data_IF_907338990880
#
_entry.id   IF_907338990880
#
_cell.length_a   1.000
_cell.length_b   1.000
_cell.length_c   1.000
_cell.angle_alpha   90.00
_cell.angle_beta   90.00
_cell.angle_gamma   90.00
#
_symmetry.space_group_name_H-M   'P 1'
#
loop_
_entity.id
_entity.type
_entity.pdbx_description
1 polymer ?
#
# COMPACT_ATOMS: atom_id res chain seq x y z
N UNK A 1 -14.59 6.21 -13.11
CA UNK A 1 -14.35 7.91 -12.48
C UNK A 1 -13.22 8.14 -11.93
N UNK A 2 -12.35 8.90 -13.01
CA UNK A 2 -11.01 8.79 -12.08
C UNK A 2 -10.74 9.67 -10.23
N UNK A 3 -9.85 9.50 -10.00
CA UNK A 3 -10.77 9.80 -8.64
C UNK A 3 -9.43 10.68 -8.33
N UNK A 4 -9.88 11.98 -8.35
CA UNK A 4 -9.16 13.42 -8.35
C UNK A 4 -8.34 13.29 -7.10
N UNK A 5 -7.17 14.26 -6.87
CA UNK A 5 -6.76 14.47 -5.84
C UNK A 5 -7.30 15.50 -4.71
N UNK A 6 -8.32 15.49 -4.23
CA UNK A 6 -8.50 16.66 -3.48
C UNK A 6 -7.94 17.66 -2.91
N UNK A 7 -8.42 18.79 -2.61
CA UNK A 7 -7.16 19.99 -2.05
C UNK A 7 -6.80 19.35 -0.68
N UNK A 8 -7.16 18.51 -0.13
CA UNK A 8 -7.06 17.92 1.37
C UNK A 8 -5.62 16.29 1.15
N UNK A 9 -6.24 16.23 0.47
CA UNK A 9 -5.46 14.78 -0.58
C UNK A 9 -4.05 15.76 -0.66
N UNK A 10 -4.01 16.50 -1.80
CA UNK A 10 -2.46 17.10 -2.19
C UNK A 10 -2.31 18.00 -1.16
N UNK A 11 -2.48 18.09 -0.34
CA UNK A 11 -2.27 19.01 0.73
C UNK A 11 -1.54 17.80 2.22
N UNK A 12 -2.38 16.97 2.27
CA UNK A 12 -1.31 15.67 2.86
C UNK A 12 0.07 15.04 2.00
N UNK A 13 -0.16 14.82 0.89
CA UNK A 13 0.68 14.37 -0.02
C UNK A 13 1.94 15.15 0.03
N UNK A 14 1.76 16.11 -0.59
CA UNK A 14 2.61 17.47 -0.20
C UNK A 14 3.57 17.63 1.10
N UNK A 15 2.95 17.61 1.97
CA UNK A 15 3.26 17.46 3.78
C UNK A 15 4.40 16.43 4.23
N UNK A 16 3.30 14.88 3.44
CA UNK A 16 4.15 13.73 3.78
C UNK A 16 5.11 13.73 2.77
N UNK A 17 5.61 14.32 1.71
CA UNK A 17 7.02 13.96 0.45
C UNK A 17 7.65 15.14 1.13
N UNK A 18 7.28 16.27 1.29
CA UNK A 18 8.33 17.22 2.10
C UNK A 18 8.93 16.95 3.20
N UNK A 19 8.02 16.26 4.30
CA UNK A 19 8.67 15.31 5.28
C UNK A 19 10.06 14.64 5.13
N UNK A 20 8.98 13.62 4.08
CA UNK A 20 10.21 12.92 3.63
C UNK A 20 11.43 12.99 2.97
N UNK A 21 11.57 14.02 1.89
CA UNK A 21 12.27 14.70 1.10
C UNK A 21 13.87 15.18 2.29
N UNK A 22 13.15 15.87 3.10
CA UNK A 22 13.71 16.37 4.41
C UNK A 22 14.05 15.94 5.40
N UNK A 23 13.45 14.98 5.88
CA UNK A 23 14.05 14.39 7.42
C UNK A 23 14.42 13.17 6.98
N UNK A 24 14.26 12.15 5.49
CA UNK A 24 14.64 10.86 5.63
C UNK A 24 15.52 10.61 4.35
N UNK A 25 16.29 11.52 3.55
CA UNK A 25 16.90 12.15 2.27
C UNK A 25 16.06 10.58 1.04
N UNK A 26 15.16 10.53 1.39
CA UNK A 26 13.85 9.75 0.67
C UNK A 26 13.99 10.15 -0.88
N UNK A 27 14.21 8.63 -1.56
CA UNK A 27 14.37 8.48 -2.91
C UNK A 27 13.44 7.38 -3.78
N UNK A 28 12.87 7.57 -4.79
CA UNK A 28 11.82 6.12 -5.79
C UNK A 28 12.97 5.96 -6.74
N UNK A 29 12.92 4.71 -7.27
CA UNK A 29 13.67 4.23 -8.02
C UNK A 29 11.98 3.53 -9.17
N UNK A 30 12.18 3.64 -10.32
CA UNK A 30 11.08 3.14 -10.75
C UNK A 30 9.90 3.05 -11.16
N UNK A 31 9.42 4.86 -10.53
CA UNK A 31 8.60 5.67 -10.39
C UNK A 31 7.79 5.47 -11.66
N UNK A 32 8.14 5.26 -13.14
CA UNK A 32 7.20 5.17 -14.19
C UNK A 32 6.65 4.02 -14.58
N UNK A 33 6.77 2.99 -13.57
CA UNK A 33 6.45 1.56 -13.40
C UNK A 33 4.68 1.89 -12.54
N UNK A 34 4.70 2.96 -11.97
CA UNK A 34 3.09 3.50 -11.36
C UNK A 34 2.23 3.30 -12.15
N UNK A 35 1.32 2.50 -12.44
CA UNK A 35 -0.06 2.75 -13.18
C UNK A 35 -0.87 3.99 -12.80
N UNK A 36 -0.60 5.24 -13.79
CA UNK A 36 -0.89 6.27 -13.39
C UNK A 36 -2.54 6.11 -13.18
N UNK A 37 -3.49 5.56 -14.22
CA UNK A 37 -4.98 5.42 -14.56
C UNK A 37 -5.29 4.36 -14.53
N UNK A 38 -6.54 4.01 -14.32
CA UNK A 38 -7.66 2.79 -14.11
C UNK A 38 -7.11 2.18 -13.10
N UNK A 39 -7.64 0.89 -12.32
CA UNK A 39 -7.44 -0.17 -11.28
C UNK A 39 -6.12 -0.58 -11.10
N UNK A 40 -5.48 -0.39 -10.21
CA UNK A 40 -4.02 -0.88 -9.61
C UNK A 40 -4.02 -1.40 -8.27
N UNK A 41 -3.18 -2.30 -8.04
CA UNK A 41 -3.12 -2.45 -6.41
C UNK A 41 -1.24 -2.20 -6.49
N UNK A 42 -1.57 -1.29 -5.51
CA UNK A 42 0.15 -1.07 -5.07
C UNK A 42 0.48 -1.59 -3.88
N UNK A 43 1.69 -2.78 -4.25
CA UNK A 43 1.82 -3.81 -3.17
C UNK A 43 3.08 -3.68 -2.29
N UNK A 44 3.40 -2.69 -1.51
CA UNK A 44 4.99 -2.37 -0.63
C UNK A 44 4.81 -4.09 0.17
N UNK A 45 6.29 -3.76 0.70
CA UNK A 45 6.35 -4.47 2.32
C UNK A 45 5.86 -4.02 3.11
N UNK A 46 5.45 -4.39 4.67
CA UNK A 46 5.30 -3.83 5.72
C UNK A 46 6.37 -3.65 6.77
N UNK A 47 6.94 -2.39 6.72
CA UNK A 47 7.83 -2.67 8.18
C UNK A 47 7.78 -1.68 9.28
N UNK A 48 7.12 -0.34 8.58
CA UNK A 48 7.23 0.77 9.86
C UNK A 48 5.68 1.52 10.03
N UNK A 49 5.34 2.69 10.51
CA UNK A 49 4.30 3.48 10.17
C UNK A 49 4.19 4.43 9.26
N UNK A 50 5.59 4.24 8.76
CA UNK A 50 5.94 5.59 7.64
C UNK A 50 5.30 4.83 6.10
N UNK A 51 5.43 3.21 6.65
CA UNK A 51 4.67 3.13 5.03
C UNK A 51 3.94 3.51 4.42
N UNK A 52 2.54 3.98 4.72
CA UNK A 52 1.63 4.34 3.72
C UNK A 52 2.04 5.51 3.39
N UNK A 53 2.49 6.46 3.78
CA UNK A 53 2.70 7.34 3.00
C UNK A 53 3.66 7.78 2.01
N UNK A 54 4.85 7.23 2.97
CA UNK A 54 5.98 6.66 1.74
C UNK A 54 5.99 6.16 0.63
N UNK A 55 4.83 5.42 0.20
CA UNK A 55 4.76 4.78 -0.88
C UNK A 55 3.24 5.60 -1.36
N UNK A 56 2.70 6.32 -1.13
CA UNK A 56 1.68 6.96 -1.58
C UNK A 56 2.49 8.31 -2.05
N UNK A 57 3.47 9.01 -1.29
CA UNK A 57 4.43 9.54 -2.32
C UNK A 57 5.25 9.47 -3.34
N UNK A 58 5.22 8.20 -3.79
CA UNK A 58 6.07 7.53 -4.54
C UNK A 58 5.26 7.87 -5.68
N UNK A 59 3.55 7.58 -5.49
CA UNK A 59 2.28 7.48 -6.61
C UNK A 59 2.21 8.71 -6.99
N UNK A 60 1.83 9.12 -8.49
CA UNK A 60 1.67 10.59 -8.98
C UNK A 60 -0.02 10.44 -8.63
N UNK A 61 -0.82 9.71 -8.24
CA UNK A 61 -2.41 9.84 -8.71
C UNK A 61 -2.80 9.40 -6.85
N UNK A 62 -4.21 9.57 -6.64
CA UNK A 62 -4.56 9.02 -5.49
C UNK A 62 -4.72 7.56 -5.13
N UNK A 63 -4.47 7.39 -4.30
CA UNK A 63 -4.78 5.56 -3.78
C UNK A 63 -5.21 6.05 -2.77
N UNK A 64 -6.11 4.74 -2.23
CA UNK A 64 -7.19 4.46 -1.13
C UNK A 64 -6.14 3.26 0.08
N UNK A 65 -6.46 3.60 1.05
CA UNK A 65 -5.58 3.05 2.09
C UNK A 65 -6.76 2.56 3.06
N UNK A 66 -6.14 1.35 4.10
CA UNK A 66 -6.91 0.79 4.93
C UNK A 66 -6.13 1.24 6.23
N UNK A 67 -7.19 1.39 6.73
CA UNK A 67 -7.14 1.90 8.35
C UNK A 67 -8.44 1.84 9.21
N UNK A 68 -7.88 1.19 10.62
CA UNK A 68 -8.70 1.20 11.89
C UNK A 68 -9.76 2.19 12.40
N UNK A 69 -11.01 1.61 11.77
CA UNK A 69 -12.26 2.26 11.82
C UNK A 69 -12.04 3.28 13.46
N UNK A 70 -11.62 3.23 14.32
CA UNK A 70 -11.29 3.94 15.59
C UNK A 70 -10.40 4.95 15.76
N UNK A 71 -9.71 5.15 14.23
CA UNK A 71 -9.00 6.47 13.69
C UNK A 71 -9.74 7.89 13.38
N UNK A 72 -10.54 6.84 12.73
CA UNK A 72 -12.12 7.86 12.49
C UNK A 72 -12.74 8.98 13.78
N UNK A 73 -12.24 8.57 15.11
CA UNK A 73 -12.82 9.26 16.41
C UNK A 73 -11.90 10.03 17.14
N UNK A 74 -10.50 10.39 16.05
CA UNK A 74 -9.67 11.19 16.24
C UNK A 74 -10.10 12.22 15.83
N UNK A 75 -9.83 13.47 17.18
CA UNK A 75 -10.55 14.76 16.88
C UNK A 75 -9.81 15.46 15.42
N UNK A 76 -8.33 15.71 15.25
CA UNK A 76 -8.10 16.36 14.34
C UNK A 76 -7.51 15.24 13.13
N UNK A 77 -7.63 14.32 13.09
CA UNK A 77 -7.37 12.99 11.67
C UNK A 77 -8.57 12.38 11.56
N UNK A 78 -9.66 12.29 12.43
CA UNK A 78 -10.58 11.83 11.95
C UNK A 78 -11.36 12.33 10.65
N UNK A 79 -11.67 13.53 11.20
CA UNK A 79 -12.22 14.41 9.86
C UNK A 79 -11.59 14.18 8.35
N UNK A 80 -10.01 13.99 8.54
CA UNK A 80 -9.36 14.57 7.48
C UNK A 80 -9.26 12.91 6.54
N UNK A 81 -9.52 11.73 7.21
CA UNK A 81 -9.24 10.52 6.57
C UNK A 81 -10.04 10.07 5.68
N UNK A 82 -11.18 10.29 5.38
CA UNK A 82 -12.16 10.43 4.40
C UNK A 82 -11.74 10.88 3.24
N UNK A 83 -11.32 12.33 3.30
CA UNK A 83 -10.57 13.15 2.24
C UNK A 83 -9.43 12.11 1.92
N UNK A 84 -8.18 11.77 2.51
CA UNK A 84 -6.90 11.18 2.47
C UNK A 84 -7.34 9.49 1.46
N UNK A 85 -9.12 9.30 1.14
CA UNK A 85 -9.21 8.17 0.81
C UNK A 85 -9.32 7.09 1.54
N UNK A 86 -9.17 7.30 2.67
CA UNK A 86 -8.96 6.25 3.88
C UNK A 86 -10.24 5.38 3.55
N UNK A 87 -10.54 3.86 3.63
CA UNK A 87 -11.56 3.10 3.42
C UNK A 87 -11.36 2.06 5.30
N UNK A 88 -12.32 2.90 6.11
CA UNK A 88 -12.09 2.37 7.08
C UNK A 88 -12.56 0.81 7.61
N UNK A 89 -12.04 0.07 8.43
CA UNK A 89 -11.96 -1.37 8.86
C UNK A 89 -12.55 -1.49 9.86
N UNK A 90 -13.49 -2.28 10.11
CA UNK A 90 -13.94 -2.96 11.19
C UNK A 90 -13.59 -3.92 12.12
N UNK A 91 -12.92 -3.59 13.32
CA UNK A 91 -12.60 -4.74 13.99
C UNK A 91 -13.03 -5.88 14.25
N UNK A 92 -14.13 -5.87 14.10
CA UNK A 92 -14.96 -7.47 14.50
C UNK A 92 -15.37 -7.77 13.41
N UNK A 93 -15.07 -7.73 11.95
CA UNK A 93 -15.28 -8.41 10.73
C UNK A 93 -13.49 -7.40 9.41
N UNK A 94 -12.29 -7.12 10.21
CA UNK A 94 -11.44 -6.46 9.81
C UNK A 94 -11.41 -6.79 8.50
N UNK A 95 -10.87 -8.00 8.13
CA UNK A 95 -10.66 -8.94 6.95
C UNK A 95 -11.80 -8.86 5.88
N UNK A 96 -12.85 -9.29 6.16
CA UNK A 96 -13.91 -9.21 4.94
C UNK A 96 -14.45 -7.83 5.02
N UNK A 97 -14.50 -6.98 5.66
CA UNK A 97 -14.53 -5.58 5.21
C UNK A 97 -13.58 -4.98 4.85
N UNK A 98 -12.47 -4.88 4.67
CA UNK A 98 -11.06 -4.47 3.98
C UNK A 98 -11.52 -4.71 3.20
N UNK A 99 -11.41 -6.43 2.38
CA UNK A 99 -10.98 -6.83 1.35
C UNK A 99 -12.40 -6.52 0.44
N UNK A 100 -13.79 -6.30 0.75
CA UNK A 100 -14.79 -5.64 0.04
C UNK A 100 -14.76 -4.22 -0.26
N UNK A 101 -14.06 -3.26 0.93
CA UNK A 101 -13.65 -2.06 0.53
C UNK A 101 -12.93 -1.94 -0.59
N UNK A 102 -11.51 -2.79 -0.73
CA UNK A 102 -10.82 -2.68 -1.65
C UNK A 102 -11.14 -3.25 -3.34
N UNK A 103 -11.65 -4.38 -3.23
CA UNK A 103 -12.42 -4.96 -4.10
C UNK A 103 -13.37 -3.42 -4.91
N UNK A 104 -14.11 -3.03 -4.46
CA UNK A 104 -15.32 -1.89 -4.47
C UNK A 104 -14.12 -0.83 -5.21
N UNK A 105 -13.13 -0.44 -4.70
CA UNK A 105 -12.24 0.56 -5.21
C UNK A 105 -11.55 0.37 -6.58
N UNK A 106 -11.50 -0.78 -6.68
CA UNK A 106 -10.36 -1.54 -7.88
C UNK A 106 -11.55 -1.26 -9.24
N UNK A 107 -13.09 -2.04 -8.91
CA UNK A 107 -13.52 -2.20 -10.07
C UNK A 107 -14.48 -0.88 -9.75
N UNK A 108 -14.12 0.15 -9.36
CA UNK A 108 -14.35 1.85 -9.39
C UNK A 108 -13.31 2.37 -10.37
N UNK A 109 -12.45 1.61 -10.79
CA UNK A 109 -11.10 2.21 -11.71
C UNK A 109 -10.11 2.77 -10.17
N UNK A 110 -10.52 2.96 -9.61
CA UNK A 110 -9.59 3.18 -8.47
C UNK A 110 -8.29 2.54 -7.91
N UNK A 111 -7.36 3.12 -8.03
CA UNK A 111 -5.82 2.28 -7.05
C UNK A 111 -6.03 2.01 -5.29
N UNK A 112 -5.51 1.19 -4.97
CA UNK A 112 -5.57 0.64 -3.34
C UNK A 112 -4.12 0.53 -3.21
N UNK A 113 -3.46 0.61 -1.97
CA UNK A 113 -2.50 -0.13 -1.22
C UNK A 113 -2.99 -1.02 -0.44
N UNK A 114 -2.15 -2.20 -0.58
CA UNK A 114 -2.42 -2.93 0.06
C UNK A 114 -0.60 -3.93 0.45
N UNK A 115 -0.93 -3.85 1.69
CA UNK A 115 0.53 -5.15 2.38
C UNK A 115 0.20 -6.05 1.80
N UNK A 116 1.16 -7.38 1.46
CA UNK A 116 1.06 -8.49 1.18
C UNK A 116 0.66 -9.58 2.27
N UNK A 117 1.93 -8.86 3.51
CA UNK A 117 2.41 -9.34 4.30
C UNK A 117 0.91 -9.32 5.59
N UNK A 118 0.45 -9.02 5.49
CA UNK A 118 -1.06 -8.22 5.83
C UNK A 118 -0.61 -7.76 7.25
N UNK A 119 0.41 -7.73 8.15
CA UNK A 119 0.90 -6.80 9.19
C UNK A 119 2.39 -6.48 9.24
N UNK A 120 2.86 -5.82 9.93
CA UNK A 120 4.34 -4.96 10.11
C UNK A 120 4.76 -6.01 10.30
N UNK A 121 6.36 -6.23 9.97
CA UNK A 121 7.69 -6.78 10.74
C UNK A 121 7.96 -6.87 12.01
N UNK A 122 8.29 -7.64 12.50
CA UNK A 122 8.72 -7.25 14.23
C UNK A 122 10.41 -7.22 14.02
N UNK A 123 11.21 -7.53 13.40
CA UNK A 123 12.60 -8.06 12.71
C UNK A 123 12.94 -7.32 11.27
N UNK A 124 12.33 -6.57 10.94
CA UNK A 124 12.68 -5.92 9.59
C UNK A 124 12.64 -6.68 8.11
N UNK A 125 12.24 -8.06 8.69
CA UNK A 125 12.43 -8.88 7.20
C UNK A 125 11.26 -9.35 7.10
N UNK A 126 11.34 -9.41 5.52
CA UNK A 126 10.02 -9.50 4.93
C UNK A 126 9.25 -11.00 5.32
N UNK A 127 7.91 -10.79 5.56
CA UNK A 127 6.82 -12.03 6.29
C UNK A 127 6.69 -12.71 4.94
N UNK A 128 6.04 -13.53 5.43
CA UNK A 128 5.47 -14.78 3.94
C UNK A 128 3.59 -14.31 3.92
N UNK A 129 3.44 -14.15 2.09
CA UNK A 129 2.26 -13.25 2.10
C UNK A 129 1.14 -13.87 2.25
N UNK A 130 -0.31 -13.13 2.56
CA UNK A 130 -1.48 -13.56 3.18
C UNK A 130 -2.22 -13.95 1.65
N UNK A 131 -3.38 -14.75 1.68
CA UNK A 131 -3.74 -14.60 0.86
C UNK A 131 -5.08 -13.71 0.15
N UNK A 132 -4.83 -12.71 1.17
CA UNK A 132 -5.79 -11.55 0.56
C UNK A 132 -5.53 -10.68 -0.60
N UNK A 133 -4.34 -10.14 -0.62
CA UNK A 133 -4.29 -10.21 -2.27
C UNK A 133 -3.70 -10.58 -3.14
N UNK A 134 -4.02 -12.43 -3.09
CA UNK A 134 -4.73 -12.87 -4.39
C UNK A 134 -5.86 -13.29 -4.53
N UNK A 135 -6.92 -12.62 -3.12
CA UNK A 135 -8.12 -12.82 -3.39
C UNK A 135 -8.49 -11.69 -4.29
N UNK A 136 -8.26 -10.92 -3.76
CA UNK A 136 -8.82 -9.46 -4.93
C UNK A 136 -8.42 -9.55 -6.16
N UNK A 137 -6.53 -9.76 -6.54
CA UNK A 137 -6.38 -10.17 -7.88
C UNK A 137 -7.44 -11.11 -8.73
N UNK A 138 -7.73 -12.08 -7.96
CA UNK A 138 -8.82 -13.06 -8.69
C UNK A 138 -10.13 -12.64 -8.96
N UNK A 139 -10.52 -11.49 -8.15
CA UNK A 139 -12.01 -10.91 -7.98
C UNK A 139 -12.17 -9.90 -8.71
N UNK A 140 -11.18 -9.17 -9.60
CA UNK A 140 -10.90 -7.81 -10.49
C UNK A 140 -10.16 -8.12 -11.28
N UNK A 141 -9.69 -9.16 -11.37
CA UNK A 141 -8.53 -8.84 -12.91
C UNK A 141 -7.09 -7.80 -12.34
N UNK A 142 -7.07 -7.20 -11.63
CA UNK A 142 -6.29 -5.65 -11.49
C UNK A 142 -4.98 -5.73 -11.31
N UNK A 143 -3.95 -5.49 -12.46
CA UNK A 143 -2.46 -5.33 -11.78
C UNK A 143 -1.92 -5.00 -10.91
N UNK A 144 -1.22 -5.87 -10.28
CA UNK A 144 -0.40 -5.04 -8.97
C UNK A 144 1.12 -5.00 -9.43
N UNK A 145 1.15 -3.78 -8.79
CA UNK A 145 2.49 -2.74 -8.95
C UNK A 145 3.61 -3.16 -7.23
N UNK A 146 4.30 -4.21 -7.57
CA UNK A 146 5.42 -4.38 -6.89
C UNK A 146 6.01 -3.20 -6.01
N UNK A 147 6.53 -2.85 -4.77
CA UNK A 147 7.32 -1.96 -4.21
C UNK A 147 7.61 -2.39 -3.62
N UNK A 148 8.76 -1.97 -3.05
CA UNK A 148 10.07 -2.57 -1.84
C UNK A 148 10.17 -0.71 -0.99
N UNK A 149 9.94 -0.60 0.38
CA UNK A 149 10.59 0.30 0.60
C UNK A 149 12.20 -0.38 1.98
N UNK A 150 13.10 0.18 1.60
CA UNK A 150 14.32 0.37 2.63
C UNK A 150 14.73 1.36 3.36
N UNK A 151 14.94 1.08 4.55
CA UNK A 151 15.00 1.78 5.82
C UNK A 151 13.90 2.24 6.38
N UNK A 152 12.85 2.11 6.24
CA UNK A 152 11.49 2.50 7.01
C UNK A 152 11.35 1.64 7.64
N UNK A 153 11.51 0.37 8.06
CA UNK A 153 12.19 -0.19 9.31
C UNK A 153 13.35 0.52 10.80
N UNK A 154 14.13 0.95 9.87
CA UNK A 154 15.24 1.06 10.69
C UNK A 154 14.92 2.92 11.30
N UNK A 155 14.17 3.52 10.30
CA UNK A 155 13.81 4.50 10.87
C UNK A 155 12.57 4.85 11.71
N UNK A 156 12.01 4.54 11.78
CA UNK A 156 10.28 3.78 12.94
C UNK A 156 9.29 2.59 13.16
N UNK A 157 10.46 1.39 13.18
CA UNK A 157 9.78 0.34 13.70
C UNK A 157 8.79 0.07 14.61
N UNK A 158 7.73 -0.55 14.59
CA UNK A 158 6.66 -0.88 15.40
C UNK A 158 7.04 -0.33 17.34
N UNK A 159 8.14 -0.62 17.47
CA UNK A 159 8.41 -0.96 19.06
C UNK A 159 8.90 0.80 19.39
N UNK A 160 8.91 1.63 18.32
CA UNK A 160 9.51 3.21 18.93
C UNK A 160 8.76 4.23 18.83
N UNK A 161 8.92 5.34 19.75
CA UNK A 161 8.35 5.99 20.05
C UNK A 161 8.06 7.30 19.30
N UNK A 162 9.46 7.56 18.90
CA UNK A 162 9.84 8.62 17.72
C UNK A 162 10.82 8.20 16.93
N UNK A 163 10.88 8.54 15.31
CA UNK A 163 10.91 8.28 14.47
C UNK A 163 12.60 8.88 14.20
N UNK A 164 14.13 8.07 13.33
CA UNK A 164 15.01 8.34 13.16
C UNK A 164 15.57 8.84 12.19
N UNK A 165 16.25 9.48 11.87
CA UNK A 165 16.85 10.17 10.82
C UNK A 165 17.78 9.05 9.86
N UNK A 166 17.24 8.45 9.12
CA UNK A 166 17.60 7.03 8.19
C UNK A 166 17.41 7.54 6.43
N UNK A 167 18.19 7.52 5.46
CA UNK A 167 17.83 7.44 4.08
C UNK A 167 16.90 6.19 3.97
N UNK A 168 15.95 6.84 3.12
CA UNK A 168 14.58 5.87 2.64
C UNK A 168 14.79 6.15 1.28
N UNK A 169 14.58 4.46 0.80
CA UNK A 169 14.52 4.28 -1.06
C UNK A 169 13.15 3.21 -1.19
N UNK A 170 12.42 3.82 -1.68
CA UNK A 170 11.18 3.46 -2.52
C UNK A 170 11.83 2.67 -3.91
N UNK A 171 11.62 1.75 -3.91
CA UNK A 171 11.60 0.84 -5.00
C UNK A 171 10.46 0.13 -5.87
N UNK A 172 9.87 0.50 -7.03
CA UNK A 172 8.82 0.16 -7.71
C UNK A 172 9.38 -0.78 -8.74
N UNK A 173 8.66 -1.91 -8.55
CA UNK A 173 8.92 -3.24 -9.72
C UNK A 173 8.24 -2.79 -11.07
N UNK A 174 8.13 -3.44 -12.40
CA UNK A 174 7.03 -3.67 -13.12
C UNK A 174 5.74 -4.06 -13.02
N UNK A 175 4.54 -3.54 -13.31
CA UNK A 175 3.56 -4.47 -13.09
C UNK A 175 3.52 -5.73 -13.25
N UNK A 176 2.58 -6.37 -12.06
CA UNK A 176 2.36 -8.06 -12.73
C UNK A 176 1.16 -8.09 -13.34
N UNK A 177 0.97 -9.12 -14.19
CA UNK A 177 -0.55 -9.06 -14.52
C UNK A 177 -0.71 -10.58 -14.33
N UNK A 178 -2.14 -11.12 -13.76
CA UNK A 178 -2.41 -12.62 -13.75
C UNK A 178 -3.38 -12.94 -14.43
N UNK A 179 -3.63 -14.06 -15.20
CA UNK A 179 -4.64 -14.37 -16.54
C UNK A 179 -5.83 -15.20 -15.71
N UNK A 180 -6.91 -15.36 -16.14
CA UNK A 180 -8.06 -15.80 -15.65
C UNK A 180 -7.62 -17.56 -15.29
N UNK A 181 -6.66 -18.22 -15.76
CA UNK A 181 -6.38 -19.62 -15.40
C UNK A 181 -5.25 -19.38 -14.28
N UNK A 182 -4.26 -18.71 -14.22
CA UNK A 182 -3.74 -18.13 -12.86
C UNK A 182 -4.43 -17.97 -11.75
N UNK A 183 -5.89 -17.15 -11.98
CA UNK A 183 -6.59 -16.92 -10.86
C UNK A 183 -8.11 -18.27 -10.57
N UNK A 184 -7.87 -19.61 -11.28
CA UNK A 184 -8.47 -20.41 -11.18
C UNK A 184 -8.33 -21.89 -10.28
N UNK A 185 -8.93 -22.39 -9.50
CA UNK A 185 -8.15 -23.16 -8.39
C UNK A 185 -8.26 -23.05 -6.82
N UNK A 186 -8.14 -24.13 -6.14
CA UNK A 186 -8.18 -24.21 -4.67
C UNK A 186 -7.03 -23.30 -4.10
N UNK A 187 -5.75 -23.11 -4.82
CA UNK A 187 -4.85 -22.41 -4.42
C UNK A 187 -4.44 -21.58 -5.23
N UNK A 188 -5.06 -20.95 -5.93
CA UNK A 188 -4.65 -19.86 -6.64
C UNK A 188 -4.37 -18.52 -5.96
N UNK A 189 -5.01 -18.19 -5.01
CA UNK A 189 -5.28 -16.90 -4.14
C UNK A 189 -3.43 -17.03 -3.21
N UNK A 190 -3.18 -18.13 -2.82
CA UNK A 190 -1.70 -18.36 -2.42
C UNK A 190 -0.71 -17.92 -3.04
N UNK A 191 -1.02 -18.88 -4.44
CA UNK A 191 -0.31 -18.42 -5.46
C UNK A 191 0.62 -17.49 -6.46
N UNK A 192 -1.39 -16.56 -6.36
CA UNK A 192 -0.81 -14.97 -6.70
C UNK A 192 -0.46 -14.20 -5.71
N UNK A 193 -0.37 -14.93 -4.37
CA UNK A 193 0.29 -13.79 -3.60
C UNK A 193 1.92 -14.39 -3.44
N UNK A 194 2.43 -15.33 -3.13
CA UNK A 194 3.28 -15.57 -3.46
C UNK A 194 4.38 -14.96 -4.45
N UNK A 195 3.55 -15.03 -5.78
CA UNK A 195 4.14 -14.25 -6.99
C UNK A 195 4.72 -12.66 -6.58
N UNK A 196 3.43 -12.16 -5.87
CA UNK A 196 3.54 -10.78 -5.85
C UNK A 196 4.21 -10.65 -4.31
N UNK A 197 4.90 -11.58 -3.43
CA UNK A 197 5.86 -11.01 -3.01
C UNK A 197 7.47 -11.54 -3.10
N UNK A 198 7.64 -12.70 -4.08
CA UNK A 198 8.08 -12.93 -4.55
C UNK A 198 8.96 -11.65 -5.64
N UNK A 199 8.11 -10.60 -6.00
CA UNK A 199 8.42 -10.02 -6.90
C UNK A 199 9.08 -8.83 -6.10
N UNK A 200 8.28 -8.11 -4.81
CA UNK A 200 8.74 -7.40 -3.82
C UNK A 200 10.20 -7.77 -3.52
N UNK A 201 10.65 -8.89 -2.91
CA UNK A 201 11.91 -9.86 -2.62
C UNK A 201 12.54 -9.56 -3.37
N UNK A 202 12.49 -9.82 -4.89
CA UNK A 202 13.45 -9.27 -5.99
C UNK A 202 13.74 -8.34 -6.18
N UNK A 203 13.23 -6.90 -5.83
CA UNK A 203 12.83 -5.23 -5.63
C UNK A 203 14.77 -4.90 -5.11
N UNK A 204 15.77 -4.54 -5.67
CA UNK A 204 16.66 -4.11 -5.11
C UNK A 204 17.44 -2.41 -5.24
N UNK A 205 18.18 -2.12 -4.36
CA UNK A 205 18.32 -0.68 -4.45
C UNK A 205 19.66 -0.58 -5.30
#
# INVERSE_FOLDING_TARGET
>A
MQQRMTFWYLLGYSLSKAIARTFFDYRVIGAENIIEEGPAIIAPNHASFLDPPLAGTACKRAIHYLARKSLLDWPVMGPLMPEWNVIPVDPKNAERSALMGIIRVIRAGGAALIFPEGTRTKDGRLQPAQPGIGMIVAKTGAPVVPMRIFGSFEAFPRDRKTPRRVPITVVVGPPLRFDAAEAAGRDAYQKISDRVMDAVAGLKV
#
